data_IF_210437803130
#
_entry.id   IF_210437803130
#
_cell.length_a   1.000
_cell.length_b   1.000
_cell.length_c   1.000
_cell.angle_alpha   90.00
_cell.angle_beta   90.00
_cell.angle_gamma   90.00
#
_symmetry.space_group_name_H-M   'P 1'
#
loop_
_entity.id
_entity.type
_entity.pdbx_description
1 polymer ?
#
# COMPACT_ATOMS: atom_id res chain seq x y z
N UNK A 1 -4.97 -12.26 20.38
CA UNK A 1 -4.62 -11.97 19.51
C UNK A 1 -5.86 -11.47 18.45
N UNK A 2 -5.63 -10.55 17.68
CA UNK A 2 -6.94 -9.99 17.02
C UNK A 2 -6.75 -11.18 15.05
N UNK A 3 -6.02 -11.60 14.76
CA UNK A 3 -6.01 -12.63 13.91
C UNK A 3 -6.08 -14.18 14.96
N UNK A 4 -6.68 -15.49 14.38
CA UNK A 4 -6.06 -16.59 14.82
C UNK A 4 -5.11 -17.57 14.07
N UNK A 5 -5.20 -16.98 12.86
CA UNK A 5 -3.96 -17.37 11.91
C UNK A 5 -3.49 -16.37 11.28
N UNK A 6 -2.41 -16.25 10.81
CA UNK A 6 -0.85 -15.70 10.48
C UNK A 6 -0.57 -16.26 9.50
N UNK A 7 -1.18 -15.57 8.21
CA UNK A 7 -0.44 -16.17 6.74
C UNK A 7 1.02 -15.62 6.53
N UNK A 8 1.06 -14.34 6.75
CA UNK A 8 1.60 -13.72 6.67
C UNK A 8 2.67 -12.59 7.34
N UNK A 9 3.49 -12.49 7.89
CA UNK A 9 4.41 -11.60 8.67
C UNK A 9 5.13 -10.80 8.03
N UNK A 10 5.46 -9.77 8.07
CA UNK A 10 6.64 -8.88 7.22
C UNK A 10 6.88 -7.67 8.01
N UNK A 11 8.39 -7.13 8.16
CA UNK A 11 8.66 -5.63 8.41
C UNK A 11 7.99 -4.47 7.25
N UNK A 12 7.38 -3.53 8.08
CA UNK A 12 6.07 -2.79 7.32
C UNK A 12 6.69 -1.20 7.79
N UNK A 13 6.64 -0.42 7.45
CA UNK A 13 6.64 0.84 7.90
C UNK A 13 4.88 1.42 7.70
N UNK A 14 4.47 2.01 8.62
CA UNK A 14 2.70 2.31 8.86
C UNK A 14 2.91 4.12 8.95
N UNK A 15 2.11 4.47 7.91
CA UNK A 15 2.04 6.23 8.07
C UNK A 15 0.27 6.18 8.29
N UNK A 16 -0.02 6.58 9.79
CA UNK A 16 -1.72 6.86 9.98
C UNK A 16 -1.85 8.40 8.49
N UNK A 17 -0.70 9.31 8.89
CA UNK A 17 -1.03 10.62 8.54
C UNK A 17 0.44 10.86 7.84
N UNK A 18 0.70 11.72 6.68
CA UNK A 18 1.89 11.97 5.74
C UNK A 18 3.21 12.52 6.53
N UNK A 19 2.82 12.94 8.17
CA UNK A 19 4.08 13.53 8.62
C UNK A 19 4.49 12.62 9.42
N UNK A 20 4.11 11.38 10.32
CA UNK A 20 4.36 9.80 11.36
C UNK A 20 4.93 9.16 10.24
N UNK A 21 5.90 8.14 10.60
CA UNK A 21 6.05 7.15 10.25
C UNK A 21 6.69 5.80 11.35
N UNK A 22 5.79 4.68 11.85
CA UNK A 22 5.92 3.82 12.53
C UNK A 22 6.53 2.64 11.88
N UNK A 23 8.01 2.14 12.16
CA UNK A 23 8.31 1.12 11.96
C UNK A 23 7.62 0.30 12.68
N UNK A 24 7.58 -1.00 12.17
CA UNK A 24 6.79 -2.33 12.84
C UNK A 24 7.03 -3.76 12.09
N UNK A 25 6.09 -4.87 12.62
CA UNK A 25 5.74 -5.43 11.65
C UNK A 25 3.98 -5.64 10.83
N UNK A 26 4.05 -6.14 9.68
CA UNK A 26 2.59 -5.93 9.29
C UNK A 26 2.35 -7.68 9.20
N UNK A 27 1.27 -7.79 9.67
CA UNK A 27 0.79 -9.22 9.97
C UNK A 27 -0.65 -9.60 8.79
N UNK A 28 -0.77 -9.86 8.05
CA UNK A 28 -2.08 -10.70 7.60
C UNK A 28 -2.62 -11.89 7.90
N UNK A 29 -3.76 -12.24 8.59
CA UNK A 29 -4.63 -12.86 9.20
C UNK A 29 -5.66 -13.42 8.47
N UNK A 30 -6.49 -14.36 8.96
CA UNK A 30 -7.49 -14.72 8.48
C UNK A 30 -9.07 -13.18 8.54
N UNK A 31 -8.90 -12.50 9.35
CA UNK A 31 -9.69 -11.50 10.20
C UNK A 31 -9.55 -9.90 9.12
N UNK A 32 -7.75 -9.96 9.22
CA UNK A 32 -7.68 -8.57 8.33
C UNK A 32 -6.49 -8.65 8.99
N UNK A 33 -5.94 -7.13 8.60
CA UNK A 33 -4.15 -6.90 8.64
C UNK A 33 -4.15 -6.21 10.09
N UNK A 34 -3.27 -6.46 10.74
CA UNK A 34 -2.61 -6.15 12.01
C UNK A 34 -0.94 -5.47 11.94
N UNK A 35 -1.26 -4.51 12.30
CA UNK A 35 0.25 -3.64 12.27
C UNK A 35 0.35 -3.48 13.62
N UNK A 36 2.14 -4.08 14.39
CA UNK A 36 2.44 -4.05 15.47
C UNK A 36 3.82 -3.10 15.34
N UNK A 37 3.61 -1.62 15.89
CA UNK A 37 4.93 -1.08 15.78
C UNK A 37 6.03 -0.83 16.49
N UNK A 38 7.30 -1.45 16.06
CA UNK A 38 8.50 -1.97 17.47
C UNK A 38 8.36 -0.97 18.23
N UNK A 39 7.90 0.60 18.80
CA UNK A 39 8.28 1.53 19.84
C UNK A 39 6.60 1.46 20.86
N UNK A 40 5.85 0.89 20.30
CA UNK A 40 4.72 1.65 20.89
C UNK A 40 3.86 0.26 21.19
N UNK A 41 3.04 -0.33 22.30
CA UNK A 41 2.07 -1.25 22.02
C UNK A 41 0.64 -1.26 21.56
N UNK A 42 0.26 0.20 20.73
CA UNK A 42 -0.53 0.77 20.12
C UNK A 42 -0.25 0.08 18.50
N UNK A 43 -0.89 -0.98 18.75
CA UNK A 43 -1.00 -1.74 17.13
C UNK A 43 -2.24 -0.99 16.30
N UNK A 44 -2.21 -1.56 15.25
CA UNK A 44 -3.48 -1.07 14.58
C UNK A 44 -3.95 -2.14 13.75
N UNK A 45 -5.19 -2.53 13.83
CA UNK A 45 -6.53 -3.28 13.26
C UNK A 45 -7.34 -3.17 12.41
N UNK A 46 -7.11 -3.91 11.15
CA UNK A 46 -8.05 -3.44 9.56
C UNK A 46 -8.40 -4.36 9.53
N UNK A 47 -10.24 -4.85 10.00
CA UNK A 47 -10.50 -6.35 9.28
C UNK A 47 -11.03 -5.68 7.59
N UNK A 48 -10.82 -7.02 7.05
CA UNK A 48 -10.98 -6.70 5.36
C UNK A 48 -12.69 -6.75 5.34
N UNK A 49 -13.85 -6.85 5.99
CA UNK A 49 -14.88 -6.33 5.60
C UNK A 49 -14.94 -4.61 5.87
N UNK A 50 -13.85 -4.00 6.46
CA UNK A 50 -13.52 -2.35 6.96
C UNK A 50 -12.82 -1.47 5.90
N UNK A 51 -12.24 -2.51 4.66
CA UNK A 51 -11.38 -2.25 3.67
C UNK A 51 -12.18 -1.64 2.72
N UNK A 52 -12.57 -0.46 1.39
CA UNK A 52 -13.42 -0.51 1.09
C UNK A 52 -12.63 -0.44 -0.35
N UNK A 53 -11.21 -0.36 -0.10
CA UNK A 53 -10.61 -0.19 -1.80
C UNK A 53 -8.79 -0.25 -0.80
N UNK A 54 -7.90 -1.59 -1.69
CA UNK A 54 -6.72 -0.89 -2.05
C UNK A 54 -5.69 -0.48 -3.33
N UNK A 55 -4.78 0.43 -2.95
CA UNK A 55 -3.93 0.64 -3.63
C UNK A 55 -2.99 0.64 -3.82
N UNK A 56 -2.53 -0.28 -4.61
CA UNK A 56 -0.90 -0.50 -4.95
C UNK A 56 0.12 0.79 -5.29
N UNK A 57 1.04 1.26 -5.20
CA UNK A 57 1.93 2.27 -5.31
C UNK A 57 3.18 1.62 -5.82
N UNK A 58 3.11 1.48 -7.35
CA UNK A 58 4.03 0.90 -8.37
C UNK A 58 4.86 2.41 -9.22
N UNK A 59 6.00 2.01 -8.33
CA UNK A 59 7.25 3.34 -9.20
C UNK A 59 7.99 2.28 -10.77
N UNK A 60 8.13 3.18 -11.60
CA UNK A 60 9.14 2.57 -12.69
C UNK A 60 7.81 1.88 -13.19
N UNK A 61 6.47 1.15 -13.08
CA UNK A 61 6.08 -0.14 -13.88
C UNK A 61 6.68 -1.48 -13.24
N UNK A 62 7.54 -1.46 -12.67
CA UNK A 62 8.30 -2.87 -12.03
C UNK A 62 8.29 -2.43 -10.44
N UNK A 63 8.47 -1.56 -9.53
CA UNK A 63 8.62 -1.69 -8.43
C UNK A 63 7.35 -1.12 -7.40
N UNK A 64 7.08 -1.97 -6.43
CA UNK A 64 6.21 -1.68 -5.54
C UNK A 64 6.60 -1.29 -4.32
N UNK A 65 6.36 -0.07 -3.98
CA UNK A 65 6.90 0.57 -3.20
C UNK A 65 6.36 0.29 -2.02
N UNK A 66 4.88 0.26 -1.77
CA UNK A 66 3.76 -0.37 -0.74
C UNK A 66 2.41 0.08 -0.90
N UNK A 67 1.68 0.22 -0.57
CA UNK A 67 0.10 0.30 -1.04
C UNK A 67 -0.43 1.21 0.35
N UNK A 68 -1.83 1.35 -0.61
CA UNK A 68 -2.81 2.27 0.59
C UNK A 68 -4.38 1.57 0.77
N UNK A 69 -4.51 1.70 2.17
CA UNK A 69 -5.77 1.08 2.46
C UNK A 69 -6.72 2.09 2.88
N UNK A 70 -7.87 2.18 2.12
CA UNK A 70 -8.98 3.10 2.14
C UNK A 70 -9.79 2.17 2.73
N UNK A 71 -10.07 2.66 4.28
CA UNK A 71 -11.38 2.28 4.55
C UNK A 71 -12.80 2.72 4.51
N UNK A 72 -13.73 2.32 4.59
CA UNK A 72 -15.40 2.42 4.48
C UNK A 72 -15.33 3.72 5.11
N UNK A 73 -15.04 3.95 6.46
CA UNK A 73 -15.00 5.28 6.90
C UNK A 73 -14.21 6.64 6.53
N UNK A 74 -13.62 6.38 5.40
CA UNK A 74 -12.87 7.37 4.63
C UNK A 74 -11.28 7.80 4.92
N UNK A 75 -10.87 6.74 5.75
CA UNK A 75 -9.60 6.67 6.45
C UNK A 75 -8.88 6.24 5.49
N UNK A 76 -7.54 6.80 4.51
CA UNK A 76 -6.74 6.79 3.84
C UNK A 76 -5.53 6.29 4.56
N UNK A 77 -4.49 4.86 4.79
CA UNK A 77 -3.74 4.87 5.38
C UNK A 77 -2.89 4.24 4.32
N UNK A 78 -1.21 4.76 4.46
CA UNK A 78 -0.27 4.24 4.03
C UNK A 78 0.36 3.45 4.82
N UNK A 79 0.86 2.05 4.10
CA UNK A 79 2.14 1.15 4.25
C UNK A 79 3.01 0.90 3.50
N UNK A 80 4.54 0.85 3.88
CA UNK A 80 5.19 0.33 2.71
C UNK A 80 6.31 -0.77 3.54
N UNK A 81 5.96 -1.06 2.12
CA UNK A 81 6.78 -2.62 3.10
C UNK A 81 7.98 -3.14 1.11
N UNK A 82 9.07 -4.00 2.09
CA UNK A 82 10.26 -4.20 0.61
C UNK A 82 9.28 -5.10 0.18
N UNK A 83 8.28 -6.48 0.93
CA UNK A 83 7.69 -7.17 0.05
C UNK A 83 6.34 -7.06 -0.24
N UNK A 84 5.82 -5.88 -0.70
CA UNK A 84 4.57 -5.30 -1.06
C UNK A 84 3.81 -6.60 -2.07
N UNK A 85 4.57 -7.63 -2.98
CA UNK A 85 4.16 -8.24 -3.88
C UNK A 85 3.29 -9.37 -3.46
N UNK A 86 4.29 -10.20 -2.58
CA UNK A 86 3.63 -10.48 -1.03
C UNK A 86 2.14 -10.58 -0.57
N UNK A 87 2.42 -9.56 -0.01
CA UNK A 87 1.09 -8.52 0.65
C UNK A 87 0.18 -8.75 -0.30
N UNK A 88 0.18 -7.86 -1.34
CA UNK A 88 -1.07 -8.14 -2.42
C UNK A 88 -1.12 -9.59 -2.79
N UNK A 89 -0.35 -10.52 -2.67
CA UNK A 89 -0.69 -12.33 -3.35
C UNK A 89 -1.76 -12.34 -2.17
N UNK A 90 -1.47 -12.32 -1.38
CA UNK A 90 -2.29 -12.72 -0.09
C UNK A 90 -3.50 -12.39 -0.05
N UNK A 91 -3.51 -10.78 -0.17
CA UNK A 91 -5.01 -9.68 -0.12
C UNK A 91 -5.76 -10.18 -1.06
N UNK A 92 -5.25 -10.35 -2.78
CA UNK A 92 -6.52 -10.82 -3.50
C UNK A 92 -6.46 -12.02 -3.55
N UNK A 93 -6.16 -13.56 -2.52
CA UNK A 93 -6.63 -14.57 -1.90
C UNK A 93 -7.48 -14.20 -1.10
N UNK A 94 -8.03 -13.24 -0.20
CA UNK A 94 -8.62 -12.63 0.96
C UNK A 94 -9.68 -12.41 0.64
N UNK A 95 -9.39 -11.41 -0.27
CA UNK A 95 -10.64 -9.94 -0.79
C UNK A 95 -10.73 -10.45 -2.62
N UNK A 96 -11.83 -9.58 -2.61
CA UNK A 96 -11.98 -9.76 -4.00
C UNK A 96 -11.34 -8.74 -4.90
N UNK A 97 -10.88 -9.22 -5.67
CA UNK A 97 -9.58 -8.43 -7.19
C UNK A 97 -9.90 -7.16 -8.13
N UNK A 98 -11.44 -6.94 -7.05
CA UNK A 98 -12.02 -5.70 -7.51
C UNK A 98 -11.99 -4.53 -6.91
N UNK A 99 -11.12 -5.09 -5.72
CA UNK A 99 -11.10 -4.07 -4.71
C UNK A 99 -9.77 -3.72 -4.58
N UNK A 100 -8.55 -4.25 -5.42
CA UNK A 100 -7.29 -4.53 -5.66
C UNK A 100 -7.02 -3.13 -6.57
N UNK A 101 -6.49 -2.07 -6.42
CA UNK A 101 -6.35 -1.43 -7.79
C UNK A 101 -4.71 -0.68 -7.86
N UNK A 102 -4.25 -0.47 -9.15
CA UNK A 102 -2.57 -0.32 -9.11
C UNK A 102 -2.98 1.51 -9.07
N UNK A 103 -2.31 1.95 -8.27
CA UNK A 103 -1.89 3.31 -8.24
C UNK A 103 -0.86 3.59 -9.15
N UNK A 104 -1.38 3.96 -10.32
CA UNK A 104 -0.56 4.84 -11.15
C UNK A 104 -0.38 6.03 -11.19
N UNK A 105 0.80 6.66 -10.34
CA UNK A 105 1.36 7.94 -10.46
C UNK A 105 1.39 8.68 -11.93
N UNK A 106 0.52 9.59 -12.41
CA UNK A 106 1.00 9.84 -13.46
C UNK A 106 2.62 10.38 -14.21
N UNK A 107 3.18 10.24 -13.78
CA UNK A 107 4.52 10.03 -14.03
C UNK A 107 4.70 9.00 -15.32
N UNK A 108 3.95 9.60 -16.35
CA UNK A 108 4.27 9.36 -17.94
C UNK A 108 5.66 9.96 -18.28
N UNK A 109 6.37 9.29 -18.23
CA UNK A 109 8.31 10.02 -18.71
C UNK A 109 7.72 10.06 -20.00
N UNK A 110 6.86 9.60 -20.65
CA UNK A 110 7.01 10.43 -21.88
C UNK A 110 6.83 11.59 -22.27
N UNK A 111 5.88 12.50 -21.20
CA UNK A 111 6.33 13.81 -21.36
C UNK A 111 7.25 14.83 -21.45
N UNK A 112 8.55 13.99 -20.75
CA UNK A 112 9.34 14.49 -20.40
C UNK A 112 10.87 14.27 -21.14
N UNK A 113 10.60 13.43 -22.27
CA UNK A 113 11.13 13.24 -23.04
C UNK A 113 10.65 14.21 -24.80
N UNK A 114 9.70 15.02 -24.78
CA UNK A 114 9.42 15.45 -25.68
C UNK A 114 10.33 16.90 -25.89
N UNK A 115 11.70 16.01 -27.07
CA UNK A 115 12.26 17.14 -27.55
C UNK A 115 11.92 18.69 -27.58
N UNK A 116 12.00 19.89 -27.38
CA UNK A 116 11.80 21.12 -27.98
C UNK A 116 11.72 21.17 -29.16
N UNK A 117 10.43 21.03 -29.67
CA UNK A 117 10.08 21.77 -30.97
C UNK A 117 11.04 23.06 -31.73
N UNK A 118 12.04 22.56 -32.67
CA UNK A 118 12.57 23.78 -32.41
C UNK A 118 12.37 24.86 -33.28
N UNK A 119 12.73 26.43 -32.95
CA UNK A 119 11.97 27.38 -33.42
C UNK A 119 12.17 27.20 -34.72
N UNK A 120 11.83 27.41 -35.37
CA UNK A 120 11.51 27.29 -36.93
C UNK A 120 12.58 29.00 -37.25
N UNK A 121 13.52 28.52 -37.53
CA UNK A 121 14.24 30.11 -38.37
C UNK A 121 13.19 30.86 -39.45
N UNK A 122 12.82 31.94 -39.11
CA UNK A 122 12.30 33.00 -39.82
C UNK A 122 13.86 33.99 -40.27
#
# INVERSE_FOLDING_TARGET
MFNQINELSIKANYFPNQIKALHGNLVLGNIGLEFKPDWSMNGVQIPYDQIAKIQVQVIFKKWFRGFFVLTKNGQRIQFLTRDTKRVIHVLNRKMDHQLITVYRGSLSFKSMFRKPKGRAKK
#
